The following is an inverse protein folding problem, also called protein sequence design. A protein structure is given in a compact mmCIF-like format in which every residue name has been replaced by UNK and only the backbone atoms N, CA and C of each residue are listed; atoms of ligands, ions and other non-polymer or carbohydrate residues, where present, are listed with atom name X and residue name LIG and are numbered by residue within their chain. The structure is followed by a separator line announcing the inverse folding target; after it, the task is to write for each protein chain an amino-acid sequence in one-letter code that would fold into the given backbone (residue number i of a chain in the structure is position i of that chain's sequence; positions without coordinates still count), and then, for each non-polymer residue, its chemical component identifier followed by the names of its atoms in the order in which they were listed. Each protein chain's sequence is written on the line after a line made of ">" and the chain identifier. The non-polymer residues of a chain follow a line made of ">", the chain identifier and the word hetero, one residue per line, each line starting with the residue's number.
data_IF_980792877919
#
_entry.id   IF_980792877919
#
_cell.length_a   1.000
_cell.length_b   1.000
_cell.length_c   1.000
_cell.angle_alpha   90.00
_cell.angle_beta   90.00
_cell.angle_gamma   90.00
#
_symmetry.space_group_name_H-M   'P 1'
#
loop_
_entity.id
_entity.type
_entity.pdbx_description
1 polymer ?
#
# COMPACT_ATOMS: atom_id res chain seq x y z
N UNK A 1 3.20 11.72 25.25
CA UNK A 1 3.11 10.29 25.10
C UNK A 1 2.46 9.82 24.26
N UNK A 2 3.09 8.73 23.26
CA UNK A 2 2.77 8.30 22.09
C UNK A 2 1.57 7.11 21.79
N UNK A 3 0.39 6.43 21.17
CA UNK A 3 0.13 5.50 21.29
C UNK A 3 0.25 4.64 20.22
N UNK A 4 0.33 5.39 18.78
CA UNK A 4 0.84 3.73 17.87
C UNK A 4 0.49 5.01 16.57
N UNK A 5 0.66 4.14 15.36
CA UNK A 5 0.45 4.78 14.14
C UNK A 5 -0.91 4.78 13.64
N UNK A 6 -1.58 5.42 13.35
CA UNK A 6 -2.74 5.86 12.77
C UNK A 6 -2.97 5.27 11.66
N UNK A 7 -1.90 6.15 10.57
CA UNK A 7 -1.85 5.36 9.22
C UNK A 7 -0.69 5.35 8.56
N UNK A 8 -0.80 5.61 7.26
CA UNK A 8 0.39 5.70 6.79
C UNK A 8 0.13 6.46 5.50
N UNK A 9 1.15 7.49 5.27
CA UNK A 9 0.39 8.47 4.08
C UNK A 9 1.37 8.03 2.85
N UNK A 10 0.86 8.02 1.28
CA UNK A 10 1.96 7.34 0.60
C UNK A 10 1.60 8.57 -0.56
N UNK A 11 2.42 9.25 -1.35
CA UNK A 11 2.08 10.01 -2.60
C UNK A 11 1.75 9.44 -3.71
N UNK A 12 0.46 9.97 -4.32
CA UNK A 12 0.36 9.27 -5.39
C UNK A 12 -0.04 10.86 -6.91
N UNK A 13 0.26 10.74 -7.89
CA UNK A 13 -0.44 11.31 -9.22
C UNK A 13 -1.92 12.04 -8.82
N UNK A 14 -2.27 13.62 -9.43
CA UNK A 14 -2.97 13.46 -9.76
C UNK A 14 -3.83 13.39 -10.87
N UNK A 15 -5.32 12.72 -10.27
CA UNK A 15 -6.51 12.18 -11.55
C UNK A 15 -6.23 10.56 -11.77
N UNK A 16 -5.09 9.88 -10.64
CA UNK A 16 -4.97 8.08 -10.62
C UNK A 16 -5.86 7.46 -9.76
N UNK A 17 -7.08 7.78 -9.07
CA UNK A 17 -7.64 7.14 -8.44
C UNK A 17 -8.23 5.89 -8.56
N UNK A 18 -8.60 5.83 -9.94
CA UNK A 18 -9.04 4.36 -9.96
C UNK A 18 -8.20 3.52 -10.64
N UNK A 19 -6.94 4.07 -11.06
CA UNK A 19 -5.77 3.10 -10.58
C UNK A 19 -4.96 2.85 -9.39
N UNK A 20 -5.61 3.48 -8.48
CA UNK A 20 -5.12 3.16 -6.94
C UNK A 20 -6.33 2.32 -6.52
N UNK A 21 -7.68 2.64 -6.99
CA UNK A 21 -8.63 1.50 -6.47
C UNK A 21 -8.56 0.12 -6.87
N UNK A 22 -8.19 0.28 -7.94
CA UNK A 22 -8.04 -1.12 -8.70
C UNK A 22 -6.47 -1.89 -8.55
N UNK A 23 -5.51 -1.27 -7.83
CA UNK A 23 -4.66 -2.35 -7.06
C UNK A 23 -5.03 -2.27 -5.52
N UNK A 24 -5.06 -1.14 -4.68
CA UNK A 24 -5.34 -1.78 -3.29
C UNK A 24 -6.67 -1.93 -3.06
N UNK A 25 -7.78 -1.81 -3.37
CA UNK A 25 -8.70 -2.69 -3.13
C UNK A 25 -8.96 -4.05 -4.18
N UNK A 26 -8.82 -3.84 -5.56
CA UNK A 26 -8.66 -4.62 -5.94
C UNK A 26 -7.67 -5.64 -6.18
N UNK A 27 -6.84 -5.51 -6.08
CA UNK A 27 -5.29 -6.50 -5.93
C UNK A 27 -5.12 -6.57 -4.44
N UNK A 28 -4.65 -5.70 -3.68
CA UNK A 28 -4.42 -5.63 -2.54
C UNK A 28 -5.57 -6.37 -1.43
N UNK A 29 -7.20 -5.96 -1.66
CA UNK A 29 -8.26 -6.78 -1.19
C UNK A 29 -8.46 -5.57 0.16
N UNK A 30 -7.79 -4.50 -0.01
CA UNK A 30 -8.28 -3.40 1.16
C UNK A 30 -9.65 -2.90 0.61
N UNK A 31 -10.39 -2.52 1.42
CA UNK A 31 -11.73 -1.71 1.65
C UNK A 31 -11.41 -0.22 1.90
N UNK A 32 -11.57 0.42 0.31
CA UNK A 32 -11.99 1.89 0.09
C UNK A 32 -12.67 2.68 1.56
N UNK A 33 -11.97 3.50 1.77
CA UNK A 33 -12.96 4.04 3.10
C UNK A 33 -13.52 6.09 2.50
N UNK A 34 -14.51 6.47 2.32
CA UNK A 34 -14.94 7.77 2.57
C UNK A 34 -14.38 8.84 3.07
N UNK A 35 -13.92 9.22 2.11
CA UNK A 35 -13.14 10.76 2.73
C UNK A 35 -13.74 11.91 3.28
N UNK A 36 -13.43 12.40 4.27
CA UNK A 36 -13.97 13.83 4.68
C UNK A 36 -14.67 14.54 3.86
N UNK A 37 -15.43 15.39 3.68
CA UNK A 37 -15.85 15.64 2.21
C UNK A 37 -14.54 16.49 1.96
N UNK A 38 -14.38 17.93 3.39
CA UNK A 38 -13.28 18.56 3.36
C UNK A 38 -11.79 18.49 2.75
N UNK A 39 -11.74 16.73 2.72
CA UNK A 39 -10.27 16.06 2.37
C UNK A 39 -10.96 15.67 0.66
N UNK A 40 -11.83 15.25 0.46
CA UNK A 40 -12.52 14.90 -0.72
C UNK A 40 -12.05 15.81 -1.90
N UNK A 41 -12.08 17.05 -1.71
CA UNK A 41 -12.09 17.72 -2.78
C UNK A 41 -10.25 18.08 -2.90
N UNK A 42 -9.01 17.48 -2.64
CA UNK A 42 -8.19 17.27 -2.70
C UNK A 42 -7.55 16.35 -3.84
N UNK A 43 -8.59 15.12 -3.73
CA UNK A 43 -8.81 13.96 -4.35
C UNK A 43 -7.57 12.82 -3.62
N UNK A 44 -7.11 11.68 -4.27
CA UNK A 44 -6.85 10.50 -3.73
C UNK A 44 -8.04 9.89 -3.32
N UNK A 45 -6.92 9.07 -2.35
CA UNK A 45 -8.29 7.88 -1.83
C UNK A 45 -7.80 6.94 -0.60
N UNK A 46 -8.82 6.98 0.36
CA UNK A 46 -8.10 6.00 1.69
C UNK A 46 -8.61 4.48 1.66
N UNK A 47 -7.93 3.34 2.28
CA UNK A 47 -7.84 2.80 2.45
C UNK A 47 -7.70 1.86 3.61
N UNK A 48 -8.36 0.74 4.05
CA UNK A 48 -8.45 0.33 5.42
C UNK A 48 -8.37 -1.46 4.93
N UNK A 49 -7.62 -2.37 5.54
CA UNK A 49 -7.29 -3.25 6.12
C UNK A 49 -7.00 -4.02 7.43
N UNK A 50 -7.85 -4.39 8.32
CA UNK A 50 -7.93 -5.02 9.71
C UNK A 50 -7.25 -3.45 10.47
N UNK A 51 -6.47 -3.38 10.96
CA UNK A 51 -5.69 -2.60 11.95
C UNK A 51 -5.08 -1.87 11.01
N UNK A 52 -4.81 -1.76 9.87
CA UNK A 52 -4.10 -0.46 8.86
C UNK A 52 -4.79 0.18 8.07
N UNK A 53 -4.22 1.63 7.92
CA UNK A 53 -4.83 2.51 7.61
C UNK A 53 -3.97 3.18 6.08
N UNK A 54 -4.10 3.14 5.07
CA UNK A 54 -3.25 3.80 4.24
C UNK A 54 -3.74 4.99 3.18
N UNK A 55 -3.35 6.05 3.30
CA UNK A 55 -3.90 7.09 2.57
C UNK A 55 -3.44 7.35 1.50
N UNK A 56 -3.36 7.40 0.54
CA UNK A 56 -3.12 8.33 -0.72
C UNK A 56 -3.40 9.73 -1.02
N UNK A 57 -2.32 10.39 -0.92
CA UNK A 57 -2.43 11.88 -1.09
C UNK A 57 -2.03 11.95 -2.29
N UNK A 58 -2.58 13.50 -3.02
CA UNK A 58 -2.03 13.53 -4.52
C UNK A 58 -0.95 14.68 -3.86
N UNK A 59 -0.30 14.50 -5.03
CA UNK A 59 1.08 15.30 -5.22
C UNK A 59 1.37 15.70 -6.29
N UNK A 60 1.41 16.85 -6.61
CA UNK A 60 1.92 18.03 -7.51
C UNK A 60 3.34 17.50 -7.92
N UNK A 61 3.61 17.11 -9.47
CA UNK A 61 5.15 16.89 -9.43
C UNK A 61 5.36 15.87 -8.46
N UNK A 62 4.59 14.78 -8.60
CA UNK A 62 5.12 13.18 -7.97
C UNK A 62 6.42 12.36 -8.17
N UNK A 63 6.90 11.82 -7.23
CA UNK A 63 7.85 11.35 -7.38
C UNK A 63 7.42 10.33 -6.49
N UNK A 64 8.15 8.92 -6.99
CA UNK A 64 7.65 7.73 -6.24
C UNK A 64 8.63 7.61 -4.95
N UNK A 65 8.23 7.08 -3.90
CA UNK A 65 8.84 6.41 -2.64
C UNK A 65 9.71 5.04 -3.22
N UNK A 66 11.23 5.09 -3.55
CA UNK A 66 11.54 3.89 -3.40
C UNK A 66 12.52 3.00 -2.80
N UNK A 67 12.19 3.92 -1.60
CA UNK A 67 13.24 3.45 -0.54
C UNK A 67 12.31 3.54 0.89
N UNK A 68 11.72 4.77 0.95
CA UNK A 68 10.65 4.83 2.40
C UNK A 68 9.66 3.99 1.68
N UNK A 69 9.22 3.30 3.06
CA UNK A 69 8.03 2.48 2.34
C UNK A 69 7.53 1.99 4.06
N UNK A 70 5.90 1.52 4.13
CA UNK A 70 5.17 0.67 5.24
C UNK A 70 5.86 -0.85 4.99
N UNK A 71 5.87 -1.14 6.34
CA UNK A 71 6.20 -2.39 6.48
C UNK A 71 5.05 -3.09 6.86
N UNK A 72 3.99 -4.11 6.35
CA UNK A 72 2.82 -4.24 6.62
C UNK A 72 2.68 -6.24 6.48
N UNK A 73 2.38 -6.09 8.12
CA UNK A 73 1.76 -7.59 7.96
C UNK A 73 0.99 -8.14 7.26
N UNK A 74 1.23 -9.32 7.04
CA UNK A 74 -0.07 -10.27 6.35
C UNK A 74 -0.17 -11.68 6.92
N UNK A 75 -1.41 -12.20 6.77
CA UNK A 75 -1.80 -13.23 7.49
C UNK A 75 -1.19 -14.85 6.35
N UNK A 76 -1.76 -14.38 4.91
CA UNK A 76 -0.98 -15.21 4.08
C UNK A 76 -0.20 -14.67 2.76
N UNK A 77 1.02 -14.56 2.96
CA UNK A 77 2.16 -13.71 1.89
C UNK A 77 1.90 -14.51 0.58
N UNK A 78 1.47 -15.99 0.48
CA UNK A 78 1.51 -16.53 -0.85
C UNK A 78 0.54 -16.45 -1.36
N UNK A 79 -0.80 -16.03 -0.57
CA UNK A 79 -2.32 -15.93 -1.67
C UNK A 79 -1.86 -14.37 -1.67
N UNK A 80 -1.29 -13.53 -1.46
CA UNK A 80 -0.86 -12.05 -1.69
C UNK A 80 0.07 -12.09 -2.80
N UNK A 81 1.01 -12.71 -2.73
CA UNK A 81 1.99 -13.16 -4.07
C UNK A 81 1.18 -13.18 -5.48
N UNK A 82 0.18 -14.26 -4.74
CA UNK A 82 -0.22 -15.05 -5.80
C UNK A 82 -1.19 -13.81 -6.72
N UNK A 83 -1.85 -13.09 -5.69
CA UNK A 83 -2.54 -11.82 -6.18
C UNK A 83 -1.75 -10.47 -6.97
N UNK A 84 -0.68 -10.37 -6.58
CA UNK A 84 0.21 -9.62 -7.13
C UNK A 84 0.81 -9.49 -8.18
N UNK A 85 1.31 -11.14 -8.57
CA UNK A 85 1.65 -11.57 -9.93
C UNK A 85 0.67 -11.91 -10.57
N UNK A 86 -0.73 -11.80 -10.41
CA UNK A 86 -1.99 -12.25 -11.87
C UNK A 86 -2.11 -10.76 -11.79
N UNK A 87 -2.06 -9.42 -11.27
CA UNK A 87 -2.01 -8.49 -11.77
C UNK A 87 -0.92 -7.52 -12.68
N UNK A 88 0.15 -8.58 -12.47
CA UNK A 88 1.63 -8.29 -13.43
C UNK A 88 2.55 -7.42 -12.68
N UNK A 89 2.18 -7.62 -11.37
CA UNK A 89 3.19 -7.14 -10.52
C UNK A 89 4.30 -7.81 -9.99
N UNK A 90 5.45 -7.42 -10.57
CA UNK A 90 7.31 -7.95 -9.96
C UNK A 90 7.01 -7.85 -8.25
N UNK A 91 7.53 -8.91 -7.64
CA UNK A 91 7.37 -8.98 -6.57
C UNK A 91 9.28 -9.64 -6.28
N UNK A 92 9.56 -8.81 -5.59
CA UNK A 92 11.23 -9.15 -4.74
C UNK A 92 11.04 -9.94 -3.48
N UNK A 93 11.65 -11.36 -3.47
CA UNK A 93 11.47 -11.84 -2.13
C UNK A 93 13.18 -11.52 -1.35
N UNK A 94 13.05 -10.93 -0.30
CA UNK A 94 13.87 -10.55 0.91
C UNK A 94 13.74 -11.91 2.10
N UNK A 95 15.08 -12.58 1.94
CA UNK A 95 15.78 -13.52 2.81
C UNK A 95 16.78 -12.94 4.26
N UNK A 96 16.73 -12.18 3.99
CA UNK A 96 17.90 -11.11 4.80
C UNK A 96 17.03 -10.78 6.20
N UNK A 97 15.40 -11.06 6.11
CA UNK A 97 15.02 -10.55 8.12
C UNK A 97 15.14 -12.01 8.91
N UNK A 98 15.77 -12.10 9.66
CA UNK A 98 14.99 -13.13 10.42
C UNK A 98 13.68 -12.82 11.37
N UNK A 99 13.23 -14.27 11.38
CA UNK A 99 11.77 -14.02 11.71
C UNK A 99 10.76 -13.98 10.91
N UNK A 100 10.91 -13.60 10.03
CA UNK A 100 9.83 -13.20 9.18
C UNK A 100 10.17 -13.91 7.39
N UNK A 101 8.80 -14.14 6.44
CA UNK A 101 9.16 -13.97 4.93
C UNK A 101 8.70 -12.36 4.51
N UNK A 102 9.21 -12.24 4.06
CA UNK A 102 9.71 -10.87 3.33
C UNK A 102 9.09 -11.03 1.35
N UNK A 103 8.45 -10.17 1.22
CA UNK A 103 8.28 -9.58 -0.22
C UNK A 103 8.74 -7.87 -0.20
N UNK A 104 9.31 -7.28 -1.19
CA UNK A 104 9.01 -6.00 -1.98
C UNK A 104 7.90 -6.09 -3.30
N UNK A 105 7.06 -5.02 -3.00
CA UNK A 105 6.45 -4.83 -4.55
C UNK A 105 6.57 -3.12 -4.58
N UNK A 106 5.82 -2.90 -5.71
CA UNK A 106 5.59 -1.32 -6.22
C UNK A 106 4.33 -1.45 -6.23
N UNK A 107 3.65 -0.06 -5.86
CA UNK A 107 2.11 0.17 -6.19
C UNK A 107 2.18 0.64 -7.77
N UNK A 108 1.17 1.19 -8.57
CA UNK A 108 0.86 1.38 -9.50
C UNK A 108 2.00 2.33 -10.20
N UNK A 109 2.32 3.62 -9.40
CA UNK A 109 2.47 4.83 -9.21
C UNK A 109 4.44 4.82 -9.37
N UNK A 110 4.88 3.47 -8.78
CA UNK A 110 6.02 3.45 -8.40
C UNK A 110 6.58 3.24 -6.95
N UNK A 111 5.82 3.73 -5.75
CA UNK A 111 6.06 3.45 -4.32
C UNK A 111 6.15 2.09 -3.87
N UNK A 112 7.43 2.28 -3.16
CA UNK A 112 7.63 0.56 -2.86
C UNK A 112 6.72 0.43 -1.66
N UNK A 113 6.14 -1.11 -0.97
CA UNK A 113 5.67 -1.39 -0.12
C UNK A 113 6.69 -2.67 0.22
N UNK A 114 6.96 -3.36 1.75
CA UNK A 114 7.12 -4.22 1.93
C UNK A 114 5.84 -5.15 2.51
N UNK A 115 5.62 -6.54 2.39
CA UNK A 115 4.67 -7.24 2.98
C UNK A 115 5.38 -8.61 3.64
N UNK A 116 5.54 -8.65 4.93
CA UNK A 116 6.27 -9.93 5.78
C UNK A 116 4.69 -10.66 6.69
N UNK A 117 5.62 -11.80 6.61
CA UNK A 117 4.86 -12.61 7.67
C UNK A 117 5.56 -13.63 8.83
N UNK A 118 5.51 -13.65 9.78
CA UNK A 118 6.39 -14.52 10.77
C UNK A 118 6.48 -15.56 10.17
N UNK A 119 7.71 -16.13 10.48
CA UNK A 119 8.06 -17.34 9.68
C UNK A 119 7.69 -18.56 10.51
#
# INVERSE_FOLDING_TARGET
>A
MFEGLHHAQLAMPRGEEEAARAFFAGVLGMTEVEKPPVLAARGGAWFRAGGLELHLGVEDDFVPARKAHPGILVSDLDELVRRLGAAGQQVTWDADFPGFRRVHAHDPFGNRLEFLQPA
#
